data_IF_910832918534
#
_entry.id   IF_910832918534
#
_cell.length_a   1.000
_cell.length_b   1.000
_cell.length_c   1.000
_cell.angle_alpha   90.00
_cell.angle_beta   90.00
_cell.angle_gamma   90.00
#
_symmetry.space_group_name_H-M   'P 1'
#
loop_
_entity.id
_entity.type
_entity.pdbx_description
1 polymer ?
#
# COMPACT_ATOMS: atom_id res chain seq x y z
N UNK A 1 7.94 4.09 12.20
CA UNK A 1 8.17 5.38 12.29
C UNK A 1 6.45 5.67 12.99
N UNK A 2 6.93 6.52 13.96
CA UNK A 2 5.64 7.30 14.84
C UNK A 2 5.62 8.43 14.13
N UNK A 3 4.27 9.08 13.75
CA UNK A 3 3.92 10.39 13.48
C UNK A 3 3.57 10.87 14.99
N UNK A 4 4.28 11.99 15.29
CA UNK A 4 3.93 12.42 16.37
C UNK A 4 2.64 13.48 16.94
N UNK A 5 2.11 13.09 18.16
CA UNK A 5 0.57 13.57 17.89
C UNK A 5 1.07 14.94 18.09
N UNK A 6 0.01 15.73 17.39
CA UNK A 6 -0.24 17.38 17.36
C UNK A 6 0.53 17.99 16.17
N UNK A 7 1.02 17.15 15.55
CA UNK A 7 1.80 18.05 14.24
C UNK A 7 0.89 17.50 12.87
N UNK A 8 0.94 18.78 12.06
CA UNK A 8 0.58 18.82 10.71
C UNK A 8 1.42 18.05 9.86
N UNK A 9 0.41 16.92 9.01
CA UNK A 9 1.54 15.78 8.06
C UNK A 9 0.83 16.10 6.28
N UNK A 10 1.34 16.26 5.55
CA UNK A 10 0.74 16.80 4.11
C UNK A 10 0.31 15.49 3.55
N UNK A 11 -0.50 14.90 3.28
CA UNK A 11 -1.40 13.40 2.81
C UNK A 11 -1.41 13.31 1.57
N UNK A 12 -0.34 12.75 0.97
CA UNK A 12 0.14 12.35 -1.15
C UNK A 12 -1.42 10.88 -0.90
N UNK A 13 -1.94 11.64 -2.22
CA UNK A 13 -2.88 10.99 -2.95
C UNK A 13 -3.00 10.38 -4.39
N UNK A 14 -1.66 10.75 -4.86
CA UNK A 14 -0.89 10.18 -5.96
C UNK A 14 0.38 10.13 -6.19
N UNK A 15 1.10 9.62 -7.00
CA UNK A 15 2.39 9.69 -7.01
C UNK A 15 3.42 7.90 -6.88
N UNK A 16 4.37 7.91 -7.27
CA UNK A 16 4.75 7.26 -7.11
C UNK A 16 5.92 7.06 -5.51
N UNK A 17 5.71 5.50 -4.93
CA UNK A 17 6.19 5.68 -3.62
C UNK A 17 7.14 4.30 -3.25
N UNK A 18 7.41 4.02 -1.97
CA UNK A 18 8.52 2.86 -1.64
C UNK A 18 7.45 2.75 -0.59
N UNK A 19 6.89 1.41 0.23
CA UNK A 19 5.84 0.95 0.98
C UNK A 19 6.09 -0.48 1.73
N UNK A 20 6.11 -0.69 2.95
CA UNK A 20 6.39 -2.44 3.37
C UNK A 20 5.17 -2.58 3.17
N UNK A 21 5.23 -4.02 2.38
CA UNK A 21 3.97 -4.74 2.78
C UNK A 21 4.25 -6.21 3.67
N UNK A 22 2.87 -6.27 4.14
CA UNK A 22 2.56 -7.54 4.92
C UNK A 22 2.33 -8.30 3.95
N UNK A 23 2.31 -8.67 2.68
CA UNK A 23 1.95 -9.62 2.45
C UNK A 23 2.85 -9.69 1.10
N UNK A 24 2.99 -11.05 0.40
CA UNK A 24 3.83 -11.23 -1.04
C UNK A 24 3.03 -9.83 -2.27
N UNK A 25 3.75 -9.13 -3.02
CA UNK A 25 3.14 -8.56 -3.97
C UNK A 25 3.94 -9.03 -5.52
N UNK A 26 2.71 -9.05 -6.09
CA UNK A 26 2.98 -9.22 -7.72
C UNK A 26 3.02 -7.99 -8.33
N UNK A 27 3.69 -7.79 -9.71
CA UNK A 27 3.49 -6.67 -9.95
C UNK A 27 2.20 -6.41 -11.10
N UNK A 28 1.10 -4.95 -10.56
CA UNK A 28 0.11 -5.23 -10.93
C UNK A 28 -1.21 -5.49 -10.17
N UNK A 29 -1.21 -5.82 -8.66
CA UNK A 29 -2.28 -6.06 -7.67
C UNK A 29 -2.01 -4.90 -7.19
N UNK A 30 -3.42 -4.61 -6.79
CA UNK A 30 -4.28 -3.59 -5.90
C UNK A 30 -3.38 -3.47 -4.59
N UNK A 31 -3.31 -2.85 -4.47
CA UNK A 31 -2.55 -2.31 -2.55
C UNK A 31 -4.26 -1.66 -1.84
N UNK A 32 -3.42 -2.46 -0.52
CA UNK A 32 -4.98 -2.55 0.15
C UNK A 32 -4.44 -1.81 1.60
N UNK A 33 -4.81 -0.85 1.83
CA UNK A 33 -4.63 -0.44 3.21
C UNK A 33 -5.56 -0.61 4.49
N UNK A 34 -4.94 -1.15 5.56
CA UNK A 34 -5.38 -1.47 6.70
C UNK A 34 -5.48 -0.62 7.99
N UNK A 35 -7.09 -0.71 8.14
CA UNK A 35 -7.42 0.78 8.74
C UNK A 35 -7.13 1.00 10.58
N UNK A 36 -6.61 -0.36 10.85
CA UNK A 36 -6.66 -0.89 11.92
C UNK A 36 -4.67 -0.62 12.25
N UNK A 37 -3.67 -0.69 11.97
CA UNK A 37 -2.65 -0.64 11.85
C UNK A 37 -1.50 -0.06 11.10
N UNK A 38 -2.34 0.39 9.68
CA UNK A 38 -1.75 1.11 8.45
C UNK A 38 -0.63 0.61 7.76
N UNK A 39 -0.59 -1.18 8.03
CA UNK A 39 0.01 -1.47 7.18
C UNK A 39 -0.57 -2.04 5.61
N UNK A 40 -0.09 -2.15 4.88
CA UNK A 40 -0.52 -2.41 3.45
C UNK A 40 -0.53 -3.89 2.86
N UNK A 41 -1.32 -4.50 2.49
CA UNK A 41 -1.45 -5.85 1.72
C UNK A 41 -1.84 -5.60 0.52
N UNK A 42 -1.54 -7.11 -0.40
CA UNK A 42 -1.20 -6.97 -2.19
C UNK A 42 -2.65 -7.83 -2.26
N UNK A 43 -3.48 -7.27 -3.23
CA UNK A 43 -4.30 -8.45 -3.48
C UNK A 43 -4.87 -8.54 -5.30
N UNK A 44 -5.95 -9.12 -5.37
CA UNK A 44 -6.15 -8.69 -7.15
C UNK A 44 -7.30 -7.70 -7.07
N UNK A 45 -7.26 -6.84 -8.01
CA UNK A 45 -8.42 -5.83 -8.25
C UNK A 45 -9.86 -5.96 -7.72
N UNK A 46 -10.76 -5.38 -7.17
CA UNK A 46 -11.65 -5.72 -6.28
C UNK A 46 -11.97 -7.00 -5.66
N UNK A 47 -10.88 -7.45 -5.55
CA UNK A 47 -10.54 -8.47 -3.80
C UNK A 47 -11.09 -7.72 -2.66
N UNK A 48 -11.99 -8.42 -1.72
CA UNK A 48 -12.61 -8.36 -0.74
C UNK A 48 -11.22 -8.48 0.68
N UNK A 49 -10.29 -7.63 1.21
CA UNK A 49 -9.31 -8.20 1.88
C UNK A 49 -10.04 -8.01 3.55
N UNK A 50 -10.15 -8.70 4.53
CA UNK A 50 -10.46 -8.44 5.39
C UNK A 50 -9.84 -7.47 6.00
N UNK A 51 -10.50 -6.39 6.63
CA UNK A 51 -10.03 -5.10 7.00
C UNK A 51 -8.76 -4.26 6.82
N UNK A 52 -8.83 -4.21 5.33
CA UNK A 52 -8.48 -3.44 4.56
C UNK A 52 -9.34 -2.94 3.54
N UNK A 53 -9.04 -1.80 2.69
CA UNK A 53 -9.98 -1.12 1.84
C UNK A 53 -8.76 -1.09 0.36
N UNK A 54 -9.57 -1.03 -0.32
CA UNK A 54 -8.89 -1.19 -1.81
C UNK A 54 -8.37 0.65 -1.79
N UNK A 55 -7.01 0.87 -2.61
CA UNK A 55 -6.85 1.96 -2.75
C UNK A 55 -6.53 2.12 -4.08
N UNK A 56 -6.43 3.88 -4.25
CA UNK A 56 -6.38 3.74 -6.04
C UNK A 56 -4.61 3.11 -6.65
N UNK A 57 -4.07 2.95 -5.26
CA UNK A 57 -2.26 2.66 -5.79
C UNK A 57 -2.23 0.77 -6.41
N UNK A 58 -1.17 0.78 -7.47
CA UNK A 58 -1.07 -0.41 -7.68
C UNK A 58 0.70 -0.89 -7.80
N UNK A 59 0.63 -1.92 -7.34
CA UNK A 59 1.88 -2.71 -6.79
C UNK A 59 3.36 -2.60 -8.43
N UNK A 60 3.81 -1.64 -8.45
CA UNK A 60 5.22 -1.35 -9.39
C UNK A 60 5.92 -2.37 -9.55
N UNK A 61 6.45 -3.24 -8.13
CA UNK A 61 7.49 -4.40 -8.39
C UNK A 61 6.93 -5.75 -7.74
N UNK A 62 7.66 -6.45 -7.83
CA UNK A 62 7.37 -7.80 -7.14
C UNK A 62 8.03 -8.00 -5.57
N UNK A 63 7.98 -8.38 -4.91
CA UNK A 63 8.70 -8.44 -3.49
C UNK A 63 8.41 -9.83 -2.66
N UNK A 64 8.97 -9.96 -1.22
CA UNK A 64 8.12 -11.11 -0.47
C UNK A 64 7.81 -10.09 0.16
N UNK A 65 6.99 -10.80 1.32
CA UNK A 65 6.11 -10.35 2.81
C UNK A 65 7.33 -10.05 3.71
N UNK A 66 6.56 -8.47 3.60
CA UNK A 66 7.86 -7.57 4.72
C UNK A 66 9.15 -7.08 4.55
N UNK A 67 8.90 -6.90 2.91
CA UNK A 67 9.72 -6.41 2.04
C UNK A 67 9.33 -5.04 1.70
N UNK A 68 10.32 -4.27 0.56
CA UNK A 68 9.72 -2.98 0.38
C UNK A 68 9.13 -3.08 -1.16
N UNK A 69 8.15 -2.79 -1.58
CA UNK A 69 7.45 -2.60 -2.75
C UNK A 69 7.32 -1.19 -3.37
N UNK A 70 7.69 -1.36 -4.69
CA UNK A 70 6.91 0.21 -5.35
C UNK A 70 5.99 0.46 -5.47
N UNK A 71 4.72 1.08 -4.94
CA UNK A 71 3.51 1.47 -5.30
C UNK A 71 3.21 2.68 -5.96
N UNK A 72 2.47 2.59 -7.23
CA UNK A 72 2.29 3.91 -7.97
C UNK A 72 0.88 4.01 -8.30
N UNK A 73 0.45 5.30 -8.68
CA UNK A 73 -0.99 5.58 -8.84
C UNK A 73 -1.13 5.42 -10.32
N UNK A 74 0.22 5.90 -11.09
CA UNK A 74 0.14 6.15 -12.87
C UNK A 74 0.75 4.77 -13.63
N UNK A 75 1.35 4.02 -12.89
CA UNK A 75 1.90 2.47 -13.39
C UNK A 75 0.79 1.30 -12.75
N UNK A 76 0.14 0.75 -14.09
CA UNK A 76 0.06 -0.87 -14.07
C UNK A 76 0.80 -1.94 -14.07
#
# INVERSE_FOLDING_TARGET
MLIQPGREVTLMTAGDFWARTATAATRGQKIFAVLADGTIKTGAAGATISGAVETPFYAGSACDAGELVKISTWSK
#
